data_IF_753222734096
#
_entry.id   IF_753222734096
#
_cell.length_a   1.000
_cell.length_b   1.000
_cell.length_c   1.000
_cell.angle_alpha   90.00
_cell.angle_beta   90.00
_cell.angle_gamma   90.00
#
_symmetry.space_group_name_H-M   'P 1'
#
loop_
_entity.id
_entity.type
_entity.pdbx_description
1 polymer ?
#
# COMPACT_ATOMS: atom_id res chain seq x y z
N UNK A 1 14.80 18.39 -2.37
CA UNK A 1 13.68 18.75 -3.19
C UNK A 1 13.16 18.10 -4.67
N UNK A 2 14.38 17.84 -5.27
CA UNK A 2 14.60 17.16 -6.28
C UNK A 2 14.41 15.50 -6.50
N UNK A 3 14.06 14.59 -5.43
CA UNK A 3 14.60 13.36 -4.85
C UNK A 3 12.64 13.58 -4.32
N UNK A 4 11.96 14.34 -3.90
CA UNK A 4 10.89 14.43 -3.86
C UNK A 4 9.57 14.42 -4.66
N UNK A 5 10.05 15.69 -5.82
CA UNK A 5 9.40 15.22 -6.63
C UNK A 5 9.26 14.11 -7.77
N UNK A 6 10.78 13.24 -7.84
CA UNK A 6 10.65 11.82 -8.88
C UNK A 6 10.04 10.73 -7.61
N UNK A 7 9.75 11.24 -6.76
CA UNK A 7 9.22 9.84 -5.92
C UNK A 7 7.33 9.94 -5.67
N UNK A 8 7.17 11.59 -6.44
CA UNK A 8 5.57 11.48 -5.91
C UNK A 8 5.16 11.43 -7.66
N UNK A 9 5.84 11.18 -8.81
CA UNK A 9 5.40 11.21 -10.08
C UNK A 9 4.88 9.68 -10.34
N UNK A 10 5.75 8.65 -9.95
CA UNK A 10 5.56 7.28 -10.24
C UNK A 10 3.90 7.05 -9.60
N UNK A 11 3.64 7.57 -8.53
CA UNK A 11 2.10 6.95 -7.90
C UNK A 11 1.46 7.64 -9.09
N UNK A 12 1.78 8.87 -9.99
CA UNK A 12 0.38 9.35 -10.88
C UNK A 12 0.48 8.90 -12.14
N UNK A 13 1.58 8.19 -12.83
CA UNK A 13 1.87 7.44 -13.66
C UNK A 13 1.06 6.22 -13.54
N UNK A 14 1.08 5.42 -12.67
CA UNK A 14 0.78 4.46 -12.32
C UNK A 14 -0.33 4.14 -12.12
N UNK A 15 -1.29 5.47 -11.24
CA UNK A 15 -2.74 5.33 -11.47
C UNK A 15 -3.04 5.61 -12.72
N UNK A 16 -2.65 6.29 -13.73
CA UNK A 16 -3.06 6.84 -15.23
C UNK A 16 -2.90 5.40 -15.60
N UNK A 17 -2.41 4.85 -15.79
CA UNK A 17 -1.80 3.29 -16.46
C UNK A 17 -2.83 2.39 -16.08
N UNK A 18 -3.11 2.23 -14.52
CA UNK A 18 -4.66 1.34 -13.95
C UNK A 18 -5.53 1.70 -14.59
N UNK A 19 -6.04 3.75 -14.76
CA UNK A 19 -6.93 3.82 -15.33
C UNK A 19 -7.57 3.62 -16.61
N UNK A 20 -6.21 3.76 -17.05
CA UNK A 20 -6.29 2.90 -19.05
C UNK A 20 -6.42 2.06 -19.08
N UNK A 21 -5.96 0.85 -18.67
CA UNK A 21 -6.52 -0.27 -18.25
C UNK A 21 -7.50 -0.61 -18.03
N UNK A 22 -7.97 -0.38 -17.08
CA UNK A 22 -9.48 -0.30 -16.84
C UNK A 22 -10.18 -0.21 -17.47
N UNK A 23 -10.15 1.05 -18.35
CA UNK A 23 -11.46 1.56 -19.61
C UNK A 23 -10.80 0.66 -20.65
N UNK A 24 -9.73 0.33 -21.17
CA UNK A 24 -9.77 -0.88 -21.89
C UNK A 24 -10.83 -2.02 -21.53
N UNK A 25 -10.14 -2.99 -20.33
CA UNK A 25 -10.87 -3.95 -20.12
C UNK A 25 -12.56 -3.43 -20.37
N UNK A 26 -12.97 -2.69 -19.53
CA UNK A 26 -14.77 -2.69 -19.31
C UNK A 26 -15.03 -2.64 -20.83
N UNK A 27 -14.52 -1.68 -21.92
CA UNK A 27 -14.99 -1.54 -22.86
C UNK A 27 -14.72 -2.68 -23.94
N UNK A 28 -13.60 -3.30 -24.25
CA UNK A 28 -13.37 -4.37 -25.09
C UNK A 28 -13.31 -5.86 -24.31
N UNK A 29 -13.63 -6.38 -22.84
CA UNK A 29 -13.61 -7.39 -22.31
C UNK A 29 -15.29 -7.08 -21.18
N UNK A 30 -15.84 -8.24 -21.69
CA UNK A 30 -17.40 -8.31 -21.05
C UNK A 30 -16.93 -8.19 -19.64
N UNK A 31 -16.99 -7.19 -18.42
CA UNK A 31 -16.69 -7.98 -17.36
C UNK A 31 -17.76 -7.89 -16.36
N UNK A 32 -18.72 -7.58 -16.67
CA UNK A 32 -20.10 -7.02 -15.93
C UNK A 32 -20.34 -8.16 -15.05
N UNK A 33 -20.26 -9.92 -15.58
CA UNK A 33 -20.53 -10.67 -14.72
C UNK A 33 -19.27 -11.66 -13.86
N UNK A 34 -18.16 -10.95 -13.87
CA UNK A 34 -17.10 -10.68 -12.90
C UNK A 34 -17.23 -10.89 -10.98
N UNK A 35 -17.30 -11.55 -10.29
CA UNK A 35 -17.75 -11.52 -8.91
C UNK A 35 -17.06 -10.95 -8.24
N UNK A 36 -15.94 -10.48 -8.92
CA UNK A 36 -14.21 -9.50 -8.23
C UNK A 36 -15.00 -7.99 -8.46
N UNK A 37 -16.24 -8.15 -9.07
CA UNK A 37 -16.70 -6.29 -9.39
C UNK A 37 -17.76 -6.18 -8.27
N UNK A 38 -18.37 -7.28 -7.74
CA UNK A 38 -19.17 -7.20 -6.53
C UNK A 38 -19.18 -6.79 -5.55
N UNK A 39 -19.59 -5.61 -4.93
CA UNK A 39 -19.48 -4.44 -4.20
C UNK A 39 -19.28 -5.23 -2.55
N UNK A 40 -19.52 -6.10 -2.08
CA UNK A 40 -19.51 -6.56 -0.77
C UNK A 40 -18.55 -7.11 -0.95
N UNK A 41 -17.57 -8.19 -2.27
CA UNK A 41 -16.60 -8.64 -2.56
C UNK A 41 -14.80 -7.39 -2.52
N UNK A 42 -15.28 -6.60 -3.13
CA UNK A 42 -14.57 -4.94 -3.22
C UNK A 42 -14.69 -4.42 -1.82
N UNK A 43 -15.53 -4.42 -0.97
CA UNK A 43 -15.47 -3.84 0.37
C UNK A 43 -14.55 -5.16 1.53
N UNK A 44 -14.99 -6.25 1.25
CA UNK A 44 -14.29 -7.39 1.82
C UNK A 44 -12.89 -7.15 1.63
N UNK A 45 -12.03 -7.37 0.31
CA UNK A 45 -11.27 -7.23 -0.14
C UNK A 45 -9.83 -6.35 0.43
N UNK A 46 -10.68 -4.60 0.59
CA UNK A 46 -9.95 -3.93 1.33
C UNK A 46 -9.77 -3.69 2.40
N UNK A 47 -10.52 -4.22 3.02
CA UNK A 47 -10.79 -4.27 4.53
C UNK A 47 -9.35 -5.93 4.97
N UNK A 48 -9.34 -6.19 4.42
CA UNK A 48 -8.60 -7.77 4.16
C UNK A 48 -7.21 -7.05 3.96
N UNK A 49 -6.57 -6.57 3.48
CA UNK A 49 -5.86 -5.49 2.81
C UNK A 49 -5.32 -4.70 4.54
N UNK A 50 -6.31 -4.22 3.91
CA UNK A 50 -6.34 -3.00 5.61
C UNK A 50 -5.89 -4.04 7.08
N UNK A 51 -6.50 -4.59 6.95
CA UNK A 51 -6.16 -5.66 8.09
C UNK A 51 -4.84 -5.76 8.02
N UNK A 52 -4.19 -6.94 7.06
CA UNK A 52 -2.96 -6.85 7.15
C UNK A 52 -2.26 -6.35 7.24
N UNK A 53 -2.02 -4.91 6.37
CA UNK A 53 -1.17 -3.78 6.75
C UNK A 53 -1.21 -3.73 8.28
N UNK A 54 -2.36 -3.36 8.97
CA UNK A 54 -2.00 -2.89 10.43
C UNK A 54 -1.41 -3.72 10.89
N UNK A 55 -1.82 -5.66 10.40
CA UNK A 55 -0.97 -6.13 11.50
C UNK A 55 0.25 -6.32 11.16
N UNK A 56 0.90 -6.08 10.13
CA UNK A 56 2.24 -6.19 9.75
C UNK A 56 2.94 -4.89 10.31
N UNK A 57 2.55 -3.13 10.35
CA UNK A 57 3.06 -2.40 10.97
C UNK A 57 3.34 -2.56 12.67
N UNK A 58 2.25 -3.40 12.83
CA UNK A 58 2.51 -3.51 14.39
C UNK A 58 3.59 -4.99 14.48
N UNK A 59 3.54 -5.73 13.68
CA UNK A 59 4.92 -6.32 13.71
C UNK A 59 6.34 -6.11 13.53
N UNK A 60 6.07 -5.18 12.70
CA UNK A 60 7.10 -3.56 12.37
C UNK A 60 7.69 -3.19 13.72
N UNK A 61 6.54 -2.57 14.20
CA UNK A 61 7.21 -1.40 15.56
C UNK A 61 7.60 -2.59 16.61
N UNK A 62 6.96 -4.27 17.15
CA UNK A 62 7.56 -5.24 17.75
C UNK A 62 8.84 -5.24 16.97
N UNK A 63 9.30 -5.70 15.99
CA UNK A 63 10.36 -6.26 15.55
C UNK A 63 11.50 -4.86 16.08
N UNK A 64 10.99 -3.71 15.84
CA UNK A 64 12.38 -2.50 15.84
C UNK A 64 12.48 -2.36 17.60
N UNK A 65 11.36 -2.11 17.88
CA UNK A 65 11.75 -2.56 19.42
C UNK A 65 12.86 -3.16 20.26
N UNK A 66 12.48 -4.98 19.35
CA UNK A 66 13.41 -5.78 19.84
C UNK A 66 14.85 -5.74 19.50
N UNK A 67 15.02 -4.67 18.22
CA UNK A 67 16.07 -4.19 17.66
C UNK A 67 17.07 -3.59 18.44
N UNK A 68 16.37 -2.35 18.78
CA UNK A 68 16.69 -1.42 19.89
C UNK A 68 17.24 -1.45 21.22
N UNK A 69 16.63 -2.60 22.02
CA UNK A 69 17.04 -2.93 23.13
C UNK A 69 17.66 -4.30 22.87
N UNK A 70 18.13 -4.82 22.13
CA UNK A 70 19.69 -5.90 21.78
C UNK A 70 20.61 -4.66 21.57
N UNK A 71 20.29 -3.32 20.51
CA UNK A 71 21.92 -2.87 20.30
C UNK A 71 21.71 -1.63 21.74
N UNK A 72 21.02 -1.40 22.50
CA UNK A 72 21.27 -0.62 23.62
C UNK A 72 22.10 -2.00 24.39
N UNK A 73 21.66 -3.02 24.82
CA UNK A 73 22.50 -4.16 25.50
C UNK A 73 23.64 -3.75 25.01
N UNK A 74 24.05 -3.95 23.45
CA UNK A 74 25.55 -4.00 23.22
C UNK A 74 26.38 -2.64 23.77
N UNK A 75 25.63 -1.32 23.38
CA UNK A 75 25.71 0.23 23.80
C UNK A 75 26.96 -0.08 25.01
N UNK A 76 26.63 -0.99 25.77
CA UNK A 76 27.60 -0.78 27.11
C UNK A 76 29.02 -1.68 27.50
N UNK A 77 28.93 -2.25 26.01
CA UNK A 77 30.34 -2.91 25.48
C UNK A 77 31.18 -1.40 24.79
N UNK A 78 30.92 -0.48 24.90
CA UNK A 78 31.80 0.63 24.36
C UNK A 78 32.49 0.86 23.15
N UNK A 79 31.56 0.42 21.82
CA UNK A 79 32.40 0.54 21.09
C UNK A 79 31.73 1.37 19.61
N UNK A 80 32.12 2.09 19.41
CA UNK A 80 32.06 3.38 18.59
C UNK A 80 31.22 3.26 17.07
N UNK A 81 31.36 2.13 16.74
CA UNK A 81 30.96 1.49 15.55
C UNK A 81 29.78 1.44 15.50
N UNK A 82 29.11 0.60 16.51
CA UNK A 82 27.53 0.23 16.69
C UNK A 82 26.77 1.58 16.59
N UNK A 83 27.63 2.50 17.31
CA UNK A 83 25.98 3.96 17.03
C UNK A 83 26.11 4.22 15.99
N UNK A 84 27.25 4.53 15.39
CA UNK A 84 26.76 4.76 13.43
C UNK A 84 25.70 3.54 13.27
N UNK A 85 26.27 2.44 12.76
CA UNK A 85 25.38 1.29 12.68
C UNK A 85 23.74 1.29 12.74
N UNK A 86 23.85 1.22 14.46
CA UNK A 86 22.67 1.67 14.91
C UNK A 86 21.86 2.92 14.71
N UNK A 87 22.39 4.26 14.29
CA UNK A 87 21.76 5.19 13.84
C UNK A 87 21.38 4.91 12.17
N UNK A 88 21.84 4.48 11.80
CA UNK A 88 21.63 3.95 9.89
C UNK A 88 20.32 2.99 9.88
N UNK A 89 20.35 1.62 10.89
CA UNK A 89 19.20 0.54 11.26
C UNK A 89 17.81 1.66 11.49
N UNK A 90 18.05 2.53 12.29
CA UNK A 90 16.82 2.93 13.17
C UNK A 90 16.25 4.04 12.23
N UNK A 91 17.00 5.01 11.05
CA UNK A 91 16.76 5.62 9.90
C UNK A 91 15.93 4.62 8.74
N UNK A 92 16.90 3.76 8.71
CA UNK A 92 16.14 2.91 7.65
C UNK A 92 14.44 2.28 8.03
N UNK A 93 14.86 1.65 9.25
CA UNK A 93 13.41 1.11 9.80
C UNK A 93 12.65 2.38 9.72
N UNK A 94 12.76 3.28 10.24
CA UNK A 94 11.51 4.97 10.09
C UNK A 94 11.40 4.81 8.82
N UNK A 95 12.24 5.16 7.78
CA UNK A 95 11.60 5.18 6.34
C UNK A 95 11.05 4.06 5.73
N UNK A 96 10.79 3.02 6.38
CA UNK A 96 10.15 1.74 5.64
C UNK A 96 9.00 1.97 6.59
N UNK A 97 8.99 2.23 7.63
CA UNK A 97 7.67 2.50 8.12
C UNK A 97 6.77 3.54 8.14
N UNK A 98 7.34 4.98 7.69
CA UNK A 98 6.47 6.00 7.30
C UNK A 98 5.77 4.81 5.64
N UNK A 99 7.27 4.80 5.02
CA UNK A 99 6.66 3.51 3.82
C UNK A 99 4.99 3.42 3.66
N UNK A 100 5.47 2.19 4.70
CA UNK A 100 4.13 1.45 4.94
C UNK A 100 2.88 1.92 5.25
N UNK A 101 3.02 3.26 6.09
CA UNK A 101 1.91 3.94 6.21
C UNK A 101 1.21 4.74 5.15
N UNK A 102 2.28 5.16 4.12
CA UNK A 102 1.76 5.84 3.44
C UNK A 102 0.45 4.80 2.29
N UNK A 103 1.44 3.96 2.32
CA UNK A 103 0.57 2.84 1.54
C UNK A 103 -0.81 2.13 2.26
N UNK A 104 -0.65 2.20 3.69
CA UNK A 104 -1.82 1.75 4.60
C UNK A 104 -2.54 3.13 4.33
N UNK A 105 -2.60 4.05 4.30
CA UNK A 105 -3.65 5.28 3.83
C UNK A 105 -4.31 5.59 2.89
N UNK A 106 -3.04 4.90 1.82
CA UNK A 106 -3.75 4.82 0.64
C UNK A 106 -4.87 3.70 0.46
N UNK A 107 -4.60 2.79 0.90
CA UNK A 107 -5.64 1.57 0.71
C UNK A 107 -6.97 1.90 1.67
N UNK A 108 -6.97 2.82 2.77
CA UNK A 108 -7.96 3.46 3.43
C UNK A 108 -8.92 4.37 2.53
N UNK A 109 -8.02 5.09 1.92
CA UNK A 109 -8.72 6.23 0.58
C UNK A 109 -9.43 5.09 -0.26
N UNK A 110 -9.17 4.13 -0.80
CA UNK A 110 -9.50 3.04 -1.74
C UNK A 110 -10.65 2.64 -1.05
N UNK A 111 -10.88 2.15 0.44
CA UNK A 111 -12.04 2.33 1.23
C UNK A 111 -13.20 2.84 0.76
N UNK A 112 -12.71 4.69 0.96
CA UNK A 112 -13.82 5.52 0.77
C UNK A 112 -14.12 5.85 -0.35
N UNK A 113 -13.42 5.65 -1.54
CA UNK A 113 -13.57 5.71 -2.68
C UNK A 113 -14.61 4.78 -3.19
N UNK A 114 -14.35 3.67 -2.70
CA UNK A 114 -15.33 2.55 -3.03
C UNK A 114 -16.99 2.37 -2.53
N UNK A 115 -16.61 3.26 -1.06
CA UNK A 115 -17.70 3.26 -0.24
C UNK A 115 -18.83 3.96 -1.61
N UNK A 116 -18.12 5.76 -1.67
CA UNK A 116 -18.82 6.75 -2.50
C UNK A 116 -19.18 6.32 -3.56
N UNK A 117 -18.36 5.00 -4.54
CA UNK A 117 -19.08 4.83 -5.69
C UNK A 117 -20.20 3.43 -5.70
N UNK A 118 -19.89 3.16 -4.79
CA UNK A 118 -21.41 1.95 -4.35
C UNK A 118 -22.56 2.93 -3.92
N UNK A 119 -22.36 3.64 -3.08
CA UNK A 119 -23.36 4.76 -2.83
C UNK A 119 -23.80 5.74 -3.85
N UNK A 120 -23.08 6.06 -5.20
CA UNK A 120 -23.60 6.32 -6.42
C UNK A 120 -23.82 5.37 -6.93
N UNK A 121 -23.18 4.57 -7.45
CA UNK A 121 -24.71 3.45 -7.78
C UNK A 121 -25.73 3.40 -7.98
N UNK A 122 -26.01 3.73 -6.52
CA UNK A 122 -27.24 3.44 -5.52
C UNK A 122 -28.30 4.39 -5.76
N UNK A 123 -27.48 5.82 -6.20
CA UNK A 123 -28.20 7.09 -6.22
C UNK A 123 -28.81 6.96 -7.96
N UNK A 124 -29.99 6.53 -8.08
CA UNK A 124 -30.78 6.89 -9.59
C UNK A 124 -31.23 8.56 -9.51
N UNK A 125 -30.48 9.72 -9.79
CA UNK A 125 -30.95 10.97 -9.90
C UNK A 125 -31.82 11.02 -10.74
N UNK A 126 -32.94 11.37 -10.90
CA UNK A 126 -34.11 11.80 -11.84
C UNK A 126 -33.49 13.27 -12.01
N UNK A 127 -33.55 13.49 -13.66
CA UNK A 127 -32.74 14.54 -14.75
C UNK A 127 -31.39 14.75 -14.99
N UNK A 128 -30.88 13.99 -13.97
CA UNK A 128 -28.92 13.76 -14.29
C UNK A 128 -28.62 13.53 -15.28
N UNK A 129 -28.56 13.95 -16.49
CA UNK A 129 -28.15 12.88 -17.78
C UNK A 129 -26.78 12.84 -17.25
N UNK A 130 -25.98 11.57 -17.66
CA UNK A 130 -24.48 11.34 -17.29
C UNK A 130 -24.00 12.58 -18.37
N UNK A 131 -23.04 12.77 -17.83
CA UNK A 131 -22.16 14.27 -18.39
C UNK A 131 -20.97 13.50 -19.23
N UNK A 132 -20.37 12.59 -19.59
CA UNK A 132 -19.70 11.67 -20.12
C UNK A 132 -20.22 10.98 -21.63
N UNK A 133 -20.22 11.73 -22.34
CA UNK A 133 -20.98 11.00 -23.55
C UNK A 133 -20.05 9.32 -23.90
N UNK A 134 -18.80 9.27 -23.77
CA UNK A 134 -17.84 8.61 -24.27
C UNK A 134 -17.84 6.88 -23.19
N UNK A 135 -18.78 7.13 -22.05
CA UNK A 135 -18.70 6.09 -21.07
C UNK A 135 -20.51 6.53 -20.84
N UNK A 136 -20.99 5.05 -20.58
CA UNK A 136 -22.32 5.16 -19.43
C UNK A 136 -21.91 5.15 -18.13
N UNK A 137 -22.56 5.47 -16.80
CA UNK A 137 -22.65 5.52 -15.78
C UNK A 137 -22.38 3.95 -15.19
N UNK A 138 -23.04 2.99 -15.79
CA UNK A 138 -22.48 1.84 -15.18
C UNK A 138 -20.86 1.04 -15.41
N UNK A 139 -20.47 1.68 -16.86
CA UNK A 139 -19.56 1.70 -17.58
C UNK A 139 -17.86 2.48 -16.58
N UNK A 140 -18.77 2.90 -16.08
CA UNK A 140 -17.70 4.29 -15.35
C UNK A 140 -17.43 3.99 -13.97
N UNK A 141 -18.50 2.75 -13.32
CA UNK A 141 -18.94 2.49 -12.54
C UNK A 141 -18.04 1.04 -12.10
N UNK A 142 -18.25 0.53 -13.22
CA UNK A 142 -17.01 -0.56 -12.97
C UNK A 142 -15.84 -0.43 -13.40
N UNK A 143 -15.85 0.34 -14.00
CA UNK A 143 -13.96 1.32 -14.45
C UNK A 143 -13.35 1.62 -12.85
N UNK A 144 -14.18 2.19 -12.32
CA UNK A 144 -13.61 2.89 -11.03
C UNK A 144 -13.40 1.23 -10.21
N UNK A 145 -14.40 0.52 -9.88
CA UNK A 145 -14.49 -0.55 -8.82
C UNK A 145 -13.02 -1.44 -9.35
N UNK A 146 -12.63 -1.54 -10.71
CA UNK A 146 -11.27 -2.55 -11.06
C UNK A 146 -10.43 -2.03 -11.02
N UNK A 147 -10.72 -0.27 -11.07
CA UNK A 147 -9.20 0.55 -10.91
C UNK A 147 -8.74 -0.07 -9.10
N UNK A 148 -9.87 0.50 -8.69
CA UNK A 148 -9.73 0.08 -6.70
C UNK A 148 -9.02 -0.81 -6.30
N UNK A 149 -9.54 -1.67 -7.22
CA UNK A 149 -9.11 -3.48 -7.06
C UNK A 149 -7.56 -3.60 -6.80
N UNK A 150 -7.43 -2.94 -8.10
CA UNK A 150 -5.68 -2.71 -8.84
C UNK A 150 -4.75 -2.03 -8.43
N UNK A 151 -4.98 -1.00 -7.56
CA UNK A 151 -4.32 -0.33 -6.81
C UNK A 151 -4.31 -0.62 -5.37
N UNK A 152 -5.45 -1.26 -4.68
CA UNK A 152 -5.08 -1.67 -3.87
C UNK A 152 -4.30 -3.09 -3.78
N UNK A 153 -4.19 -3.65 -4.70
CA UNK A 153 -2.97 -5.03 -5.39
C UNK A 153 -1.84 -4.10 -5.10
N UNK A 154 -1.70 -3.24 -5.81
CA UNK A 154 -0.39 -2.91 -5.92
C UNK A 154 0.44 -2.52 -4.32
N UNK A 155 -0.87 -1.89 -4.17
CA UNK A 155 -0.64 -1.09 -2.60
C UNK A 155 0.29 -2.35 -1.41
N UNK A 156 -0.73 -3.41 -1.36
CA UNK A 156 -0.64 -4.36 -1.04
C UNK A 156 0.74 -5.16 -1.12
N UNK A 157 1.42 -5.14 -2.56
CA UNK A 157 2.88 -5.49 -2.80
C UNK A 157 3.89 -4.83 -2.41
N UNK A 158 3.57 -3.51 -2.20
CA UNK A 158 4.64 -2.35 -1.51
C UNK A 158 4.82 -2.87 -0.37
N UNK A 159 3.13 -3.04 0.43
CA UNK A 159 3.58 -2.97 1.46
C UNK A 159 4.33 -4.42 2.47
N UNK A 160 4.06 -5.65 1.32
CA UNK A 160 4.71 -6.89 1.25
C UNK A 160 6.22 -6.39 1.15
N UNK A 161 6.65 -6.00 -0.18
CA UNK A 161 8.31 -5.93 0.08
C UNK A 161 8.56 -5.16 1.19
N UNK A 162 8.10 -3.89 1.90
CA UNK A 162 8.58 -3.29 2.40
C UNK A 162 9.12 -3.90 3.58
N UNK A 163 8.20 -4.91 4.29
CA UNK A 163 8.53 -6.24 5.03
C UNK A 163 9.59 -6.90 4.65
N UNK A 164 9.41 -7.47 3.51
CA UNK A 164 10.74 -8.29 3.32
C UNK A 164 12.02 -7.87 3.06
N UNK A 165 12.19 -6.47 3.38
CA UNK A 165 13.19 -5.27 3.10
C UNK A 165 13.79 -5.10 4.96
N UNK A 166 12.59 -5.69 5.65
CA UNK A 166 13.13 -5.53 7.27
C UNK A 166 13.41 -7.09 7.69
N UNK A 167 12.81 -8.04 6.96
CA UNK A 167 13.16 -9.28 7.59
C UNK A 167 14.90 -9.40 7.12
N UNK A 168 15.50 -8.63 5.46
CA UNK A 168 17.00 -8.97 5.16
C UNK A 168 17.91 -7.99 6.23
N UNK A 169 17.47 -7.19 6.50
CA UNK A 169 17.96 -5.76 7.43
C UNK A 169 17.98 -7.14 8.89
N UNK A 170 17.32 -7.45 9.14
CA UNK A 170 17.22 -8.36 10.64
C UNK A 170 18.06 -9.30 10.61
N UNK A 171 18.70 -9.73 9.31
CA UNK A 171 18.96 -11.18 9.23
C UNK A 171 20.40 -10.83 9.03
N UNK A 172 20.85 -9.46 8.39
CA UNK A 172 21.91 -8.75 8.42
C UNK A 172 22.79 -8.75 9.39
N UNK A 173 21.63 -7.79 10.45
CA UNK A 173 22.28 -7.64 12.03
C UNK A 173 22.48 -9.00 12.55
N UNK A 174 21.68 -10.27 12.16
CA UNK A 174 21.87 -11.49 13.01
C UNK A 174 23.32 -12.40 12.44
N UNK A 175 24.09 -12.11 11.45
CA UNK A 175 24.54 -12.49 10.65
C UNK A 175 26.10 -11.64 11.03
N UNK A 176 26.33 -10.27 11.41
CA UNK A 176 27.23 -9.69 11.49
C UNK A 176 27.79 -10.08 12.87
N UNK A 177 26.48 -10.19 14.21
CA UNK A 177 26.66 -10.42 15.58
C UNK A 177 27.84 -11.80 15.31
N UNK A 178 27.64 -13.11 14.38
CA UNK A 178 27.93 -14.48 14.86
C UNK A 178 29.04 -14.55 13.62
N UNK A 179 30.18 -13.43 13.15
CA UNK A 179 30.97 -13.51 12.96
C UNK A 179 32.23 -12.57 13.96
N UNK A 180 31.43 -11.72 15.08
CA UNK A 180 32.08 -11.16 16.12
C UNK A 180 32.41 -12.02 17.01
N UNK A 181 31.78 -13.51 17.34
CA UNK A 181 31.83 -14.57 18.48
C UNK A 181 32.96 -15.44 17.59
#
# INVERSE_FOLDING_TARGET
MVDFIKRNKIPIIIIAIVLIFSFTLVKFVNINDLKIIEDGYLINLILIFLSLSVAIITLLFSTTEKIRDKIIENKFLGNNQIEKVSKNIDRNVNDIFEEMKQDTKFLFYCLIFAIAIIILESINIPNIQWPIKFINKMEFILMSKFSIILLSIISLRDILYSLLNIISIKNIIDNNQTKEN
#
